data_IF_243329631857
#
_entry.id   IF_243329631857
#
_cell.length_a   1.000
_cell.length_b   1.000
_cell.length_c   1.000
_cell.angle_alpha   90.00
_cell.angle_beta   90.00
_cell.angle_gamma   90.00
#
_symmetry.space_group_name_H-M   'P 1'
#
loop_
_entity.id
_entity.type
_entity.pdbx_description
1 polymer ?
#
# COMPACT_ATOMS: atom_id res chain seq x y z
N UNK A 1 -38.37 21.94 4.23
CA UNK A 1 -36.59 21.77 4.25
C UNK A 1 -36.32 20.87 3.60
N UNK A 2 -36.64 20.81 2.54
CA UNK A 2 -36.40 19.67 1.60
C UNK A 2 -35.29 19.18 0.53
N UNK A 3 -34.85 18.49 0.66
CA UNK A 3 -33.91 17.48 0.32
C UNK A 3 -34.35 16.61 -0.94
N UNK A 4 -33.85 17.06 -2.37
CA UNK A 4 -33.83 15.98 -3.24
C UNK A 4 -32.93 14.87 -3.80
N UNK A 5 -32.66 13.40 -3.32
CA UNK A 5 -31.62 12.97 -4.31
C UNK A 5 -31.93 12.23 -5.67
N UNK A 6 -31.42 12.84 -6.37
CA UNK A 6 -31.37 12.26 -7.74
C UNK A 6 -30.49 10.96 -7.72
N UNK A 7 -30.56 9.39 -7.72
CA UNK A 7 -29.51 8.31 -8.39
C UNK A 7 -30.23 8.55 -9.34
N UNK A 8 -28.64 8.31 -10.36
CA UNK A 8 -28.68 8.04 -11.72
C UNK A 8 -27.64 6.98 -11.84
N UNK A 9 -28.65 5.92 -12.13
CA UNK A 9 -27.46 4.36 -12.62
C UNK A 9 -27.12 4.88 -13.64
N UNK A 10 -25.52 4.98 -14.36
CA UNK A 10 -25.64 4.61 -16.03
C UNK A 10 -24.57 3.26 -16.29
N UNK A 11 -25.74 2.50 -16.73
CA UNK A 11 -24.92 1.06 -17.28
C UNK A 11 -24.49 1.40 -18.75
N UNK A 12 -23.35 1.45 -19.14
CA UNK A 12 -22.62 1.49 -20.08
C UNK A 12 -22.35 0.48 -20.78
N UNK A 13 -22.45 -0.85 -21.59
CA UNK A 13 -21.94 -1.83 -22.14
C UNK A 13 -21.49 -1.27 -23.31
N UNK A 14 -19.69 -1.64 -23.49
CA UNK A 14 -19.07 -0.70 -24.34
C UNK A 14 -17.72 -1.83 -24.42
N UNK A 15 -16.97 -1.33 -25.64
CA UNK A 15 -15.07 -1.70 -25.63
C UNK A 15 -14.79 -0.35 -25.10
N UNK A 16 -14.14 -0.94 -23.70
CA UNK A 16 -13.20 0.02 -23.04
C UNK A 16 -12.62 0.54 -23.96
N UNK A 17 -12.71 2.01 -23.74
CA UNK A 17 -11.94 3.27 -25.01
C UNK A 17 -11.31 4.25 -23.29
N UNK A 18 -10.26 4.00 -23.15
CA UNK A 18 -9.99 4.32 -22.15
C UNK A 18 -9.22 5.64 -22.74
N UNK A 19 -9.96 7.14 -22.24
CA UNK A 19 -9.34 8.56 -22.53
C UNK A 19 -8.89 9.07 -22.07
N UNK A 20 -7.32 9.39 -21.96
CA UNK A 20 -6.42 9.42 -21.41
C UNK A 20 -6.39 10.87 -21.70
N UNK A 21 -6.61 11.89 -20.18
CA UNK A 21 -6.65 13.09 -20.12
C UNK A 21 -5.03 13.72 -19.43
N UNK A 22 -4.28 14.43 -20.08
CA UNK A 22 -3.13 15.05 -19.35
C UNK A 22 -3.70 16.43 -18.65
N UNK A 23 -3.90 16.42 -17.94
CA UNK A 23 -4.21 18.01 -16.98
C UNK A 23 -3.18 19.00 -16.78
N UNK A 24 -2.80 20.60 -17.19
CA UNK A 24 -2.08 21.44 -17.26
C UNK A 24 -2.15 21.78 -16.07
N UNK A 25 -1.59 22.43 -15.34
CA UNK A 25 -1.58 23.56 -14.18
C UNK A 25 -1.30 24.49 -14.50
N UNK A 26 -1.27 25.17 -15.34
CA UNK A 26 -1.15 26.53 -15.58
C UNK A 26 -1.92 27.87 -14.83
N UNK A 27 -1.19 28.67 -14.47
CA UNK A 27 -1.95 30.05 -13.81
C UNK A 27 -2.75 30.54 -14.66
N UNK A 28 -4.12 30.67 -14.62
CA UNK A 28 -5.38 30.84 -14.85
C UNK A 28 -4.87 32.68 -15.47
N UNK A 29 -4.26 32.73 -15.38
CA UNK A 29 -3.83 34.23 -15.15
C UNK A 29 -3.12 35.16 -16.63
N UNK A 30 -2.73 33.83 -17.23
CA UNK A 30 -1.76 33.95 -18.48
C UNK A 30 -2.82 33.76 -19.68
N UNK A 31 -3.41 34.87 -20.63
CA UNK A 31 -3.55 34.83 -21.72
C UNK A 31 -3.46 34.36 -22.89
N UNK A 32 -2.27 33.60 -22.68
CA UNK A 32 -0.84 32.91 -23.61
C UNK A 32 -0.25 32.34 -23.35
N UNK A 33 -0.79 31.33 -22.72
CA UNK A 33 -0.10 29.87 -22.19
C UNK A 33 1.02 29.69 -23.19
N UNK A 34 1.93 29.31 -22.39
CA UNK A 34 3.34 28.86 -23.32
C UNK A 34 3.18 27.30 -23.43
N UNK A 35 4.18 27.11 -24.81
CA UNK A 35 3.95 25.63 -24.80
C UNK A 35 5.31 25.15 -23.47
N UNK A 36 4.74 24.38 -22.67
CA UNK A 36 5.29 23.82 -22.08
C UNK A 36 5.99 22.43 -22.22
N UNK A 37 5.35 21.82 -22.79
CA UNK A 37 5.75 20.20 -23.33
C UNK A 37 6.15 20.15 -24.90
N UNK A 38 7.16 19.74 -25.60
CA UNK A 38 6.87 19.70 -26.60
C UNK A 38 6.67 18.21 -26.94
N UNK A 39 5.98 17.97 -28.77
CA UNK A 39 5.91 16.36 -28.67
C UNK A 39 6.93 15.30 -28.75
N UNK A 40 8.04 15.45 -28.16
CA UNK A 40 9.28 14.76 -28.72
C UNK A 40 9.54 14.56 -27.17
N UNK A 41 8.79 15.34 -25.93
CA UNK A 41 10.18 15.69 -24.72
C UNK A 41 10.07 13.79 -23.75
N UNK A 42 8.97 13.35 -24.25
CA UNK A 42 8.97 11.88 -24.18
C UNK A 42 10.05 11.03 -24.96
N UNK A 43 10.28 11.46 -26.20
CA UNK A 43 11.22 10.24 -26.59
C UNK A 43 12.78 11.10 -26.50
N UNK A 44 12.51 12.47 -26.24
CA UNK A 44 14.37 12.93 -25.93
C UNK A 44 14.20 12.96 -24.28
N UNK A 45 13.52 12.54 -23.70
CA UNK A 45 13.67 11.74 -22.04
C UNK A 45 14.27 10.78 -22.12
N UNK A 46 13.97 9.19 -23.11
CA UNK A 46 13.82 8.24 -23.30
C UNK A 46 13.40 7.55 -22.25
N UNK A 47 12.36 7.58 -21.82
CA UNK A 47 11.69 7.21 -20.90
C UNK A 47 10.60 6.41 -21.33
N UNK A 48 10.51 5.27 -20.96
CA UNK A 48 9.53 4.27 -21.69
C UNK A 48 8.55 3.98 -20.42
N UNK A 49 7.03 4.11 -20.73
CA UNK A 49 5.69 3.86 -19.39
C UNK A 49 5.10 2.58 -20.57
N UNK A 50 4.62 1.58 -19.93
CA UNK A 50 3.60 0.67 -19.98
C UNK A 50 2.72 0.70 -18.87
N UNK A 51 1.44 0.30 -19.54
CA UNK A 51 0.26 0.20 -18.92
C UNK A 51 0.01 -1.00 -18.89
N UNK A 52 0.25 -2.12 -17.76
CA UNK A 52 -0.57 -3.33 -17.69
C UNK A 52 -2.20 -3.12 -17.10
N UNK A 53 -2.91 -4.36 -17.66
CA UNK A 53 -4.23 -4.64 -17.22
C UNK A 53 -4.59 -6.03 -16.67
N UNK A 54 -5.00 -6.23 -16.13
CA UNK A 54 -5.69 -7.51 -15.60
C UNK A 54 -6.96 -8.05 -15.94
N UNK A 55 -7.58 -8.07 -17.23
CA UNK A 55 -8.46 -8.96 -17.80
C UNK A 55 -9.25 -9.72 -17.22
N UNK A 56 -8.40 -10.80 -16.34
CA UNK A 56 -8.99 -11.77 -15.76
C UNK A 56 -9.69 -11.95 -14.26
N UNK A 57 -9.23 -13.10 -13.41
CA UNK A 57 -9.15 -13.12 -12.17
C UNK A 57 -7.66 -12.84 -11.82
N UNK A 58 -7.53 -13.02 -9.92
CA UNK A 58 -6.76 -12.80 -9.52
C UNK A 58 -5.35 -12.95 -10.20
N UNK A 59 -4.37 -12.93 -10.02
CA UNK A 59 -3.28 -13.57 -11.12
C UNK A 59 -1.94 -13.33 -10.81
N UNK A 60 -1.11 -13.84 -10.24
CA UNK A 60 0.72 -13.79 -10.01
C UNK A 60 1.67 -14.20 -11.18
N UNK A 61 2.94 -13.34 -10.96
CA UNK A 61 3.60 -13.60 -12.35
C UNK A 61 4.49 -12.97 -12.93
N UNK A 62 5.43 -13.34 -13.70
CA UNK A 62 6.62 -12.07 -14.13
C UNK A 62 6.25 -11.43 -15.90
N UNK A 63 6.12 -10.24 -16.14
CA UNK A 63 6.40 -9.67 -17.14
C UNK A 63 7.60 -9.50 -17.48
N UNK A 64 8.12 -9.54 -18.61
CA UNK A 64 9.29 -9.41 -19.08
C UNK A 64 9.09 -8.22 -19.83
N UNK A 65 9.66 -6.80 -19.90
CA UNK A 65 9.67 -5.91 -20.80
C UNK A 65 11.09 -5.55 -21.33
N UNK A 66 11.11 -5.18 -22.82
CA UNK A 66 11.91 -4.78 -23.52
C UNK A 66 12.74 -3.30 -23.16
N UNK A 67 13.14 -2.98 -21.95
CA UNK A 67 13.68 -1.57 -21.62
C UNK A 67 14.73 -2.08 -20.79
N UNK A 68 15.65 -1.59 -20.64
CA UNK A 68 16.64 -1.20 -19.12
C UNK A 68 16.62 -0.77 -18.50
N UNK A 69 15.67 0.87 -18.60
CA UNK A 69 15.52 1.96 -17.36
C UNK A 69 15.30 1.14 -15.75
N UNK A 70 15.45 1.57 -15.13
CA UNK A 70 15.28 1.79 -13.12
C UNK A 70 13.77 1.79 -13.66
N UNK A 71 12.76 0.74 -13.30
CA UNK A 71 11.79 0.90 -13.18
C UNK A 71 11.20 1.71 -11.94
N UNK A 72 10.01 2.29 -12.04
CA UNK A 72 9.26 3.14 -10.93
C UNK A 72 7.60 3.03 -11.43
N UNK A 73 6.75 2.99 -10.38
CA UNK A 73 5.21 2.80 -10.00
C UNK A 73 5.06 4.48 -9.92
N UNK A 74 4.06 4.74 -11.33
CA UNK A 74 4.09 6.29 -11.08
C UNK A 74 2.87 6.29 -10.19
N UNK A 75 2.09 6.85 -9.35
CA UNK A 75 0.94 7.41 -8.95
C UNK A 75 0.20 8.22 -9.91
N UNK A 76 -1.09 7.53 -10.26
CA UNK A 76 -2.03 8.22 -12.21
C UNK A 76 -2.20 9.45 -11.07
N UNK A 77 -2.76 9.54 -10.03
CA UNK A 77 -3.35 11.11 -9.27
C UNK A 77 -2.71 12.11 -9.09
N UNK A 78 -1.40 11.58 -8.36
CA UNK A 78 -0.49 12.45 -7.53
C UNK A 78 0.76 12.85 -9.01
N UNK A 79 1.24 11.79 -9.26
CA UNK A 79 2.10 11.94 -10.25
C UNK A 79 3.19 11.84 -9.33
N UNK A 80 3.38 10.89 -8.10
CA UNK A 80 4.31 10.51 -7.17
C UNK A 80 5.10 9.17 -8.15
N UNK A 81 6.28 8.86 -8.06
CA UNK A 81 7.12 7.56 -8.38
C UNK A 81 7.82 7.16 -7.43
N UNK A 82 7.07 6.11 -7.41
CA UNK A 82 7.22 5.00 -6.43
C UNK A 82 8.65 3.74 -6.98
N UNK A 83 9.89 3.91 -6.84
CA UNK A 83 10.74 2.94 -7.07
C UNK A 83 10.18 1.31 -6.94
N UNK A 84 10.61 0.73 -7.96
CA UNK A 84 10.19 -0.73 -8.62
C UNK A 84 11.51 -1.45 -7.89
N UNK A 85 11.72 -1.68 -6.09
CA UNK A 85 13.28 -1.95 -6.17
C UNK A 85 13.14 -3.48 -6.36
N UNK A 86 12.70 -4.41 -6.94
CA UNK A 86 12.70 -5.86 -6.87
C UNK A 86 12.15 -5.83 -8.80
N UNK A 87 13.16 -6.36 -9.00
CA UNK A 87 13.19 -6.57 -10.52
C UNK A 87 14.52 -7.40 -11.05
N UNK A 88 14.41 -8.16 -12.07
CA UNK A 88 15.80 -8.69 -13.24
C UNK A 88 15.78 -8.17 -14.17
N UNK A 89 17.45 -8.10 -14.88
CA UNK A 89 17.48 -7.82 -16.03
C UNK A 89 18.59 -8.54 -16.62
N UNK A 90 18.02 -9.18 -17.81
CA UNK A 90 18.54 -9.84 -18.77
C UNK A 90 18.45 -9.77 -20.05
N UNK A 91 19.13 -10.05 -20.98
CA UNK A 91 19.27 -9.97 -22.52
C UNK A 91 18.70 -8.68 -22.83
N UNK A 92 18.71 -7.29 -22.02
CA UNK A 92 18.39 -6.11 -22.54
C UNK A 92 16.69 -6.22 -22.24
N UNK A 93 16.35 -7.37 -21.20
CA UNK A 93 14.85 -7.30 -20.65
C UNK A 93 14.87 -6.89 -19.52
N UNK A 94 14.07 -6.03 -18.62
CA UNK A 94 13.42 -6.20 -17.49
C UNK A 94 12.18 -6.88 -16.96
N UNK A 95 12.23 -7.88 -15.56
CA UNK A 95 11.44 -8.66 -15.63
C UNK A 95 10.97 -8.01 -14.27
N UNK A 96 9.81 -8.05 -14.19
CA UNK A 96 9.11 -7.28 -13.11
C UNK A 96 8.25 -8.48 -12.37
N UNK A 97 7.92 -9.13 -10.98
CA UNK A 97 7.00 -9.96 -10.74
C UNK A 97 5.37 -9.03 -10.24
N UNK A 98 4.54 -9.55 -10.54
CA UNK A 98 3.50 -8.63 -10.29
C UNK A 98 2.58 -9.76 -9.51
N UNK A 99 1.25 -9.01 -8.58
CA UNK A 99 0.40 -9.89 -8.69
C UNK A 99 -1.07 -8.87 -8.50
N UNK A 100 -1.82 -9.23 -9.16
CA UNK A 100 -2.82 -8.55 -9.62
C UNK A 100 -4.51 -9.06 -9.50
N UNK A 101 -4.83 -7.95 -8.89
CA UNK A 101 -6.20 -8.34 -8.94
C UNK A 101 -7.17 -8.74 -10.14
N UNK A 102 -8.54 -8.69 -10.16
CA UNK A 102 -9.51 -8.60 -11.31
C UNK A 102 -9.68 -7.57 -11.76
N UNK A 103 -9.17 -6.93 -12.97
CA UNK A 103 -9.43 -5.09 -13.31
C UNK A 103 -8.33 -4.82 -12.96
N UNK A 104 -7.52 -4.76 -12.10
CA UNK A 104 -6.43 -4.20 -11.59
C UNK A 104 -5.62 -3.79 -12.85
N UNK A 105 -5.14 -2.60 -12.41
CA UNK A 105 -4.26 -1.44 -13.57
C UNK A 105 -2.76 -1.37 -12.60
N UNK A 106 -1.65 -1.27 -13.86
CA UNK A 106 -0.07 -0.83 -12.89
C UNK A 106 0.31 -0.01 -14.26
N UNK A 107 0.74 1.22 -13.84
CA UNK A 107 1.72 1.87 -14.99
C UNK A 107 3.35 1.33 -14.02
N UNK A 108 4.29 1.34 -15.30
CA UNK A 108 5.45 1.33 -14.94
C UNK A 108 6.35 1.78 -16.01
N UNK A 109 7.04 2.50 -15.39
CA UNK A 109 7.87 4.13 -15.99
C UNK A 109 9.48 3.32 -16.02
N UNK A 110 10.30 3.19 -17.30
CA UNK A 110 11.99 2.56 -17.17
C UNK A 110 11.85 4.09 -17.04
N UNK A 111 12.85 4.33 -16.45
CA UNK A 111 13.55 5.88 -16.51
C UNK A 111 15.32 5.66 -17.24
N UNK A 112 14.95 6.08 -18.42
CA UNK A 112 16.64 6.19 -19.52
C UNK A 112 17.93 6.75 -18.40
N UNK A 113 17.73 7.89 -17.66
CA UNK A 113 18.49 8.80 -16.91
C UNK A 113 19.07 7.76 -15.99
N UNK A 114 18.42 6.63 -15.02
CA UNK A 114 18.31 5.79 -14.15
C UNK A 114 18.66 4.57 -14.96
N UNK A 115 19.79 4.07 -15.22
CA UNK A 115 19.58 2.49 -15.82
C UNK A 115 20.91 1.40 -14.74
N UNK A 116 19.95 0.17 -14.66
CA UNK A 116 20.83 -0.73 -14.12
C UNK A 116 22.13 -1.18 -14.41
N UNK A 117 22.73 -0.49 -15.40
CA UNK A 117 24.11 -0.42 -15.51
C UNK A 117 24.88 1.00 -15.03
N UNK A 118 24.23 1.23 -14.34
CA UNK A 118 24.90 2.61 -13.69
C UNK A 118 25.45 1.75 -11.67
N UNK A 119 25.13 0.78 -11.79
CA UNK A 119 25.91 0.30 -10.19
C UNK A 119 24.62 0.22 -9.60
N UNK A 120 23.24 1.19 -9.74
CA UNK A 120 21.70 0.89 -8.62
C UNK A 120 22.01 -0.79 -8.17
N UNK A 121 22.01 -0.05 -6.93
CA UNK A 121 21.73 -1.47 -5.95
C UNK A 121 20.32 -1.61 -6.32
N UNK A 122 19.83 -2.78 -6.63
CA UNK A 122 18.35 -3.16 -6.13
C UNK A 122 18.01 -4.59 -5.98
N UNK A 123 17.44 -5.45 -5.57
CA UNK A 123 16.83 -6.63 -5.25
C UNK A 123 16.56 -7.09 -6.65
N UNK A 124 17.47 -8.49 -6.84
CA UNK A 124 17.13 -9.71 -7.69
C UNK A 124 15.93 -10.50 -7.59
N UNK A 125 16.10 -11.19 -6.48
CA UNK A 125 15.36 -12.14 -5.81
C UNK A 125 15.20 -11.67 -4.27
N UNK A 126 13.78 -12.16 -3.54
CA UNK A 126 13.87 -12.71 -1.98
C UNK A 126 12.90 -13.51 -1.46
N UNK A 127 13.15 -13.87 -0.18
CA UNK A 127 12.16 -14.89 -0.09
C UNK A 127 10.40 -14.40 0.31
N UNK A 128 9.64 -15.46 0.28
CA UNK A 128 8.06 -14.82 0.25
C UNK A 128 8.08 -14.37 1.49
N UNK A 129 8.48 -14.25 2.72
CA UNK A 129 8.55 -13.65 4.08
C UNK A 129 8.87 -12.15 3.49
N UNK A 130 9.28 -11.68 2.72
CA UNK A 130 9.60 -10.13 2.31
C UNK A 130 8.32 -9.85 1.87
N UNK A 131 7.40 -8.67 2.69
CA UNK A 131 6.63 -7.88 2.47
C UNK A 131 6.81 -6.48 1.61
N UNK A 132 7.78 -6.20 0.96
CA UNK A 132 8.00 -4.71 0.31
C UNK A 132 9.04 -4.10 0.97
N UNK A 133 9.53 -3.49 -0.23
CA UNK A 133 10.79 -2.41 0.07
C UNK A 133 10.57 -0.49 0.36
N UNK A 134 11.75 -0.89 1.16
CA UNK A 134 11.51 1.21 1.02
C UNK A 134 13.12 1.60 0.99
N UNK A 135 13.21 2.99 0.14
CA UNK A 135 14.76 3.42 -0.44
C UNK A 135 14.89 4.48 0.18
N UNK A 136 15.69 4.58 0.90
CA UNK A 136 16.24 5.53 1.32
C UNK A 136 17.55 6.32 1.39
N UNK A 137 18.10 7.41 0.88
CA UNK A 137 19.21 7.89 0.70
C UNK A 137 20.45 6.71 -0.24
N UNK A 138 20.18 6.38 -0.85
CA UNK A 138 20.55 5.23 -1.58
C UNK A 138 20.39 3.42 -0.87
N UNK A 139 20.32 3.13 0.07
CA UNK A 139 19.73 2.18 0.72
C UNK A 139 18.47 1.67 0.66
N UNK A 140 18.60 -0.27 0.23
CA UNK A 140 17.53 -0.88 0.42
C UNK A 140 17.30 -1.13 2.22
N UNK A 141 15.79 -1.04 2.22
CA UNK A 141 14.93 -1.53 3.56
C UNK A 141 14.26 -2.35 3.18
N UNK A 142 14.04 -3.79 3.77
CA UNK A 142 13.13 -4.83 3.53
C UNK A 142 12.11 -4.53 4.84
N UNK A 143 11.12 -4.69 4.70
CA UNK A 143 9.92 -5.10 5.18
C UNK A 143 9.54 -6.75 4.92
N UNK A 144 9.70 -7.63 6.23
CA UNK A 144 9.55 -8.84 6.44
C UNK A 144 8.51 -9.61 7.75
N UNK A 145 8.25 -10.41 7.28
CA UNK A 145 7.30 -10.95 8.14
C UNK A 145 7.87 -11.75 9.18
N UNK A 146 7.69 -11.60 10.23
CA UNK A 146 7.82 -12.53 11.18
C UNK A 146 8.17 -13.88 11.23
N UNK A 147 8.96 -14.80 11.57
CA UNK A 147 9.58 -16.25 10.43
C UNK A 147 10.37 -16.86 11.53
N UNK A 148 10.26 -18.49 11.79
CA UNK A 148 11.11 -19.07 11.94
C UNK A 148 12.42 -19.90 11.01
N UNK A 149 11.23 -19.56 9.29
CA UNK A 149 12.64 -19.49 8.22
C UNK A 149 13.31 -18.33 8.36
N UNK A 150 14.59 -18.57 7.90
CA UNK A 150 15.56 -17.89 7.04
C UNK A 150 15.23 -17.58 6.03
N UNK A 151 14.80 -15.61 6.20
CA UNK A 151 14.21 -14.49 4.89
C UNK A 151 15.96 -14.12 4.47
N UNK A 152 15.85 -13.92 3.06
CA UNK A 152 16.87 -14.07 2.64
C UNK A 152 16.49 -12.86 1.42
N UNK A 153 17.08 -12.02 0.97
CA UNK A 153 17.31 -10.81 0.12
C UNK A 153 18.73 -10.95 -0.81
N UNK A 154 18.77 -11.27 -2.01
CA UNK A 154 19.69 -11.23 -2.81
C UNK A 154 19.46 -9.91 -3.69
N UNK A 155 20.82 -9.14 -3.63
CA UNK A 155 21.14 -7.34 -4.48
C UNK A 155 21.60 -8.33 -5.76
N UNK A 156 21.65 -6.65 -6.70
CA UNK A 156 22.17 -6.81 -7.78
C UNK A 156 23.56 -6.89 -7.78
N UNK A 157 24.10 -6.23 -6.75
CA UNK A 157 26.01 -6.47 -6.40
C UNK A 157 26.05 -8.38 -6.40
N UNK A 158 25.69 -9.30 -6.16
CA UNK A 158 25.44 -10.66 -5.85
C UNK A 158 25.27 -11.31 -4.90
N UNK A 159 25.62 -9.62 -3.46
CA UNK A 159 25.30 -10.25 -1.88
C UNK A 159 24.39 -10.63 -1.97
N UNK A 160 24.23 -11.30 -1.06
CA UNK A 160 23.12 -12.28 -0.07
C UNK A 160 22.83 -11.93 1.13
N UNK A 161 22.16 -11.44 1.21
CA UNK A 161 21.45 -10.35 3.00
C UNK A 161 20.67 -11.33 3.72
N UNK A 162 20.76 -12.12 4.82
CA UNK A 162 19.98 -12.67 5.49
C UNK A 162 19.37 -12.51 6.91
N UNK A 163 17.50 -11.89 6.62
CA UNK A 163 17.58 -10.70 7.62
C UNK A 163 16.93 -12.06 8.93
N UNK A 164 17.12 -11.63 10.15
CA UNK A 164 17.26 -12.35 11.63
C UNK A 164 15.82 -11.60 11.64
N UNK A 165 14.53 -12.23 11.67
CA UNK A 165 13.34 -12.50 12.02
C UNK A 165 12.71 -13.04 13.24
N UNK A 166 13.70 -13.34 13.95
CA UNK A 166 12.74 -13.93 15.66
C UNK A 166 11.37 -13.01 15.93
N UNK A 167 10.42 -14.48 15.32
CA UNK A 167 8.86 -13.55 15.54
C UNK A 167 9.14 -13.96 17.30
N UNK A 168 7.89 -12.98 17.79
CA UNK A 168 7.87 -12.91 19.09
C UNK A 168 6.90 -13.92 19.60
N UNK A 169 7.14 -14.86 19.97
CA UNK A 169 6.64 -16.44 20.53
C UNK A 169 5.46 -16.00 20.58
N UNK A 170 4.28 -16.76 20.08
CA UNK A 170 2.89 -16.96 20.34
C UNK A 170 2.64 -16.27 21.49
N UNK A 171 1.59 -15.74 22.23
CA UNK A 171 2.04 -15.49 23.67
C UNK A 171 0.60 -16.47 23.50
N UNK A 172 0.05 -17.69 24.27
CA UNK A 172 -1.09 -18.93 24.76
C UNK A 172 -1.01 -17.74 25.82
N UNK A 173 -2.87 -17.36 25.07
CA UNK A 173 -3.70 -16.64 26.20
C UNK A 173 -4.12 -17.33 27.20
N UNK A 174 -4.00 -17.49 28.74
CA UNK A 174 -4.75 -18.29 29.61
C UNK A 174 -6.08 -17.36 30.09
N UNK A 175 -6.71 -18.02 30.95
CA UNK A 175 -7.58 -17.01 31.61
C UNK A 175 -7.10 -15.42 31.81
N UNK A 176 -7.83 -14.55 31.64
CA UNK A 176 -7.75 -13.25 31.60
C UNK A 176 -8.60 -12.42 32.46
N UNK A 177 -8.32 -10.94 32.83
CA UNK A 177 -9.12 -10.55 33.46
C UNK A 177 -9.05 -9.16 32.76
N UNK A 178 -10.32 -8.41 32.74
CA UNK A 178 -10.43 -7.23 32.11
C UNK A 178 -11.19 -6.24 33.02
N UNK A 179 -10.43 -4.83 33.30
CA UNK A 179 -11.58 -3.86 34.37
C UNK A 179 -11.81 -3.41 33.07
N UNK A 180 -13.24 -3.09 33.00
CA UNK A 180 -14.19 -2.04 32.27
C UNK A 180 -14.20 -0.63 33.43
N UNK A 181 -13.94 0.16 33.19
CA UNK A 181 -14.67 1.23 33.60
C UNK A 181 -15.96 2.09 32.88
N UNK A 182 -17.01 1.85 33.69
CA UNK A 182 -18.44 2.61 33.36
C UNK A 182 -18.76 4.01 34.09
N UNK A 183 -19.40 4.68 32.98
CA UNK A 183 -19.23 5.83 33.51
C UNK A 183 -21.00 5.77 33.02
N UNK A 184 -21.66 6.29 34.31
CA UNK A 184 -22.94 6.25 34.71
C UNK A 184 -23.53 7.43 35.42
N UNK A 185 -25.00 7.90 34.92
CA UNK A 185 -25.46 9.46 35.17
C UNK A 185 -24.99 9.49 36.45
N UNK A 186 -25.02 10.94 37.20
CA UNK A 186 -25.08 10.96 38.44
C UNK A 186 -26.16 10.38 38.92
N UNK A 187 -26.22 10.47 40.19
CA UNK A 187 -27.65 9.42 40.50
C UNK A 187 -28.56 11.23 41.16
N UNK A 188 -28.31 12.15 41.25
CA UNK A 188 -29.12 13.09 41.33
C UNK A 188 -28.75 14.06 39.65
N UNK A 189 -30.00 14.36 39.25
CA UNK A 189 -29.65 15.05 37.61
C UNK A 189 -29.58 16.51 38.07
N UNK A 190 -30.01 17.22 39.66
CA UNK A 190 -29.61 18.27 39.63
C UNK A 190 -28.56 19.05 40.46
N UNK A 191 -27.29 17.89 40.98
CA UNK A 191 -26.48 18.15 41.52
C UNK A 191 -25.11 18.41 39.98
N UNK A 192 -24.94 19.69 40.15
CA UNK A 192 -24.08 20.06 39.12
C UNK A 192 -22.81 20.15 39.09
N UNK A 193 -21.84 19.78 40.86
CA UNK A 193 -20.95 19.02 40.79
C UNK A 193 -20.54 17.70 40.29
N UNK A 194 -21.44 16.88 40.38
CA UNK A 194 -21.08 15.50 40.25
C UNK A 194 -21.60 15.06 38.30
N UNK A 195 -20.47 14.95 37.31
CA UNK A 195 -20.78 15.11 36.33
C UNK A 195 -21.95 14.15 35.80
N UNK A 196 -20.78 12.43 36.91
CA UNK A 196 -20.69 11.07 35.49
C UNK A 196 -20.51 10.40 37.73
N UNK A 197 -21.10 9.15 37.56
CA UNK A 197 -20.51 7.93 38.48
C UNK A 197 -20.10 6.87 38.22
N UNK A 198 -19.04 6.95 38.16
CA UNK A 198 -17.50 6.11 37.98
C UNK A 198 -18.07 4.67 38.39
N UNK A 199 -17.43 3.96 37.67
CA UNK A 199 -17.49 2.54 38.54
C UNK A 199 -16.80 1.43 37.87
N UNK A 200 -15.63 0.43 38.16
CA UNK A 200 -14.98 -0.36 38.11
C UNK A 200 -15.60 -1.35 37.66
N UNK A 201 -15.74 -2.36 37.03
CA UNK A 201 -16.40 -4.09 36.73
C UNK A 201 -15.34 -4.63 36.11
N UNK A 202 -14.80 -5.76 37.29
CA UNK A 202 -13.84 -6.96 37.17
C UNK A 202 -14.26 -7.80 35.98
N UNK A 203 -14.32 -8.18 35.03
CA UNK A 203 -14.54 -9.61 34.26
C UNK A 203 -13.34 -10.71 34.13
N UNK A 204 -13.97 -11.92 34.53
CA UNK A 204 -12.76 -13.11 34.00
C UNK A 204 -13.28 -13.52 32.87
N UNK A 205 -12.35 -13.81 32.01
CA UNK A 205 -12.90 -14.40 30.83
C UNK A 205 -12.13 -15.97 30.67
N UNK A 206 -12.54 -16.85 30.74
CA UNK A 206 -12.14 -18.16 30.19
C UNK A 206 -11.86 -18.56 29.18
N UNK A 207 -10.65 -18.92 29.10
CA UNK A 207 -10.12 -19.75 27.67
C UNK A 207 -9.40 -18.72 27.22
N UNK A 208 -8.97 -19.08 25.80
CA UNK A 208 -7.79 -19.11 24.98
C UNK A 208 -7.53 -17.72 23.87
N UNK A 209 -9.03 -17.41 23.62
CA UNK A 209 -9.52 -16.73 22.49
C UNK A 209 -9.90 -15.59 22.97
N UNK A 210 -9.67 -14.42 22.20
CA UNK A 210 -9.90 -12.46 22.58
C UNK A 210 -11.33 -12.88 21.76
N UNK A 211 -12.25 -11.98 22.97
CA UNK A 211 -13.36 -12.26 22.73
C UNK A 211 -13.87 -10.50 22.48
N UNK A 212 -14.86 -10.08 21.40
CA UNK A 212 -15.57 -9.25 20.96
C UNK A 212 -16.20 -8.54 22.30
N UNK A 213 -16.61 -7.43 22.46
CA UNK A 213 -17.27 -6.61 23.37
C UNK A 213 -18.67 -6.78 23.38
N UNK A 214 -19.13 -7.21 22.40
CA UNK A 214 -20.61 -7.58 21.75
C UNK A 214 -20.48 -9.60 22.54
N UNK A 215 -19.28 -9.79 22.42
CA UNK A 215 -20.06 -11.27 23.11
C UNK A 215 -19.63 -11.46 24.73
N UNK A 216 -18.90 -10.54 25.05
CA UNK A 216 -18.78 -10.31 26.32
C UNK A 216 -19.75 -9.49 27.08
N UNK A 217 -21.24 -9.90 26.05
CA UNK A 217 -22.39 -8.46 26.86
C UNK A 217 -22.14 -7.28 26.65
N UNK A 218 -21.35 -6.17 26.25
CA UNK A 218 -21.27 -5.30 26.43
C UNK A 218 -20.86 -4.62 25.32
N UNK A 219 -22.05 -4.08 24.42
CA UNK A 219 -22.68 -3.32 23.03
C UNK A 219 -22.28 -1.71 23.08
N UNK A 220 -22.04 -1.00 23.86
CA UNK A 220 -21.63 0.05 23.93
C UNK A 220 -20.57 0.43 24.25
N UNK A 221 -19.39 -0.45 24.18
CA UNK A 221 -18.03 -0.40 25.04
C UNK A 221 -16.85 0.08 24.12
N UNK A 222 -15.91 0.73 24.48
CA UNK A 222 -14.70 0.94 23.49
C UNK A 222 -13.93 0.95 23.86
N UNK A 223 -12.47 0.31 23.26
CA UNK A 223 -11.25 -0.15 24.50
C UNK A 223 -10.15 0.79 23.55
N UNK A 224 -9.21 1.73 23.82
CA UNK A 224 -7.87 1.63 23.96
C UNK A 224 -7.63 0.35 24.03
N UNK A 225 -6.32 -0.28 23.21
CA UNK A 225 -5.54 -1.33 22.51
C UNK A 225 -3.85 -0.41 22.45
#
# INVERSE_FOLDING_TARGET
MDYSARCQFILQGGIAKVDLVFWDKQTAQDAYPGILYEPTDLQDAGDVYVYVYNDGDFSTGSISFQATGSPFAPDAWTGEETPITEYSVSQGRTNISFSLKSTETRIVKFSASRNSANNESHVIWSSDSVLGYYVDSGKVWAKAAASDSATSVKLSSGKTVTLDQQGQSQISLGNWSVVLEQWLPPDNLYDVETVANKKNVSLSVSGFSISSWKDLGYQNSSGVA
#
